data_IF_925226608171
#
_entry.id   IF_925226608171
#
_cell.length_a   1.000
_cell.length_b   1.000
_cell.length_c   1.000
_cell.angle_alpha   90.00
_cell.angle_beta   90.00
_cell.angle_gamma   90.00
#
_symmetry.space_group_name_H-M   'P 1'
#
loop_
_entity.id
_entity.type
_entity.pdbx_description
1 polymer ?
#
# COMPACT_ATOMS: atom_id res chain seq x y z
N UNK A 1 6.98 -24.21 -22.28
CA UNK A 1 6.78 -23.25 -23.53
C UNK A 1 6.56 -21.82 -22.77
N UNK A 2 8.25 -21.10 -22.08
CA UNK A 2 7.97 -19.55 -21.26
C UNK A 2 6.66 -19.04 -22.30
N UNK A 3 5.83 -18.69 -21.29
CA UNK A 3 4.31 -17.99 -21.96
C UNK A 3 5.02 -16.08 -21.90
N UNK A 4 5.16 -15.70 -23.44
CA UNK A 4 5.44 -14.02 -23.39
C UNK A 4 4.41 -13.14 -23.10
N UNK A 5 4.81 -12.97 -21.64
CA UNK A 5 3.58 -12.18 -20.89
C UNK A 5 3.95 -10.51 -21.49
N UNK A 6 5.21 -10.17 -22.49
CA UNK A 6 5.74 -8.82 -22.22
C UNK A 6 4.57 -8.04 -23.64
N UNK A 7 3.96 -8.89 -24.61
CA UNK A 7 3.10 -8.37 -25.54
C UNK A 7 1.66 -7.78 -24.30
N UNK A 8 1.17 -8.76 -23.58
CA UNK A 8 0.06 -8.29 -22.60
C UNK A 8 0.53 -6.91 -21.96
N UNK A 9 1.48 -7.13 -21.36
CA UNK A 9 2.28 -6.00 -20.51
C UNK A 9 2.12 -4.67 -21.46
N UNK A 10 2.25 -5.06 -22.47
CA UNK A 10 2.76 -3.53 -23.75
C UNK A 10 1.20 -2.97 -23.73
N UNK A 11 0.55 -3.61 -23.91
CA UNK A 11 -1.02 -3.36 -24.30
C UNK A 11 -1.82 -3.22 -23.19
N UNK A 12 -1.70 -3.29 -21.82
CA UNK A 12 -2.34 -2.49 -20.51
C UNK A 12 -1.35 -0.90 -20.40
N UNK A 13 0.42 -1.50 -20.56
CA UNK A 13 1.19 0.57 -20.61
C UNK A 13 0.40 1.08 -21.51
N UNK A 14 -0.26 0.56 -23.04
CA UNK A 14 -0.66 1.88 -23.95
C UNK A 14 -2.13 2.57 -23.51
N UNK A 15 -2.46 1.28 -22.84
CA UNK A 15 -3.85 1.59 -22.29
C UNK A 15 -3.88 2.58 -21.27
N UNK A 16 -3.42 2.14 -19.86
CA UNK A 16 -3.07 2.90 -18.61
C UNK A 16 -2.30 4.65 -18.51
N UNK A 17 -1.48 4.68 -19.70
CA UNK A 17 -0.63 5.95 -20.28
C UNK A 17 -1.86 6.81 -20.95
N UNK A 18 -2.30 6.52 -22.06
CA UNK A 18 -3.86 7.02 -22.57
C UNK A 18 -4.79 7.73 -22.09
N UNK A 19 -5.51 6.61 -21.09
CA UNK A 19 -6.94 6.61 -20.56
C UNK A 19 -6.79 7.61 -19.34
N UNK A 20 -6.12 6.91 -18.49
CA UNK A 20 -6.11 7.70 -17.14
C UNK A 20 -5.95 9.11 -16.96
N UNK A 21 -6.06 10.30 -17.48
CA UNK A 21 -6.64 11.37 -17.56
C UNK A 21 -8.14 11.76 -17.71
N UNK A 22 -8.46 10.63 -18.61
CA UNK A 22 -9.78 10.72 -18.16
C UNK A 22 -10.50 9.60 -17.35
N UNK A 23 -10.03 9.32 -16.41
CA UNK A 23 -10.75 8.44 -15.84
C UNK A 23 -11.02 9.22 -14.50
N UNK A 24 -12.70 8.52 -14.16
CA UNK A 24 -12.91 9.65 -12.54
C UNK A 24 -12.49 9.66 -12.09
N UNK A 25 -12.98 10.13 -10.65
CA UNK A 25 -12.05 10.96 -9.97
C UNK A 25 -11.86 9.88 -8.59
N UNK A 26 -10.38 8.62 -8.22
CA UNK A 26 -10.57 7.96 -7.29
C UNK A 26 -10.41 8.94 -5.82
N UNK A 27 -11.27 8.65 -4.89
CA UNK A 27 -11.07 9.02 -3.17
C UNK A 27 -10.19 8.01 -2.81
N UNK A 28 -9.10 8.51 -1.31
CA UNK A 28 -8.38 7.67 -0.99
C UNK A 28 -8.14 8.13 0.63
N UNK A 29 -8.03 7.04 1.44
CA UNK A 29 -8.45 7.19 2.50
C UNK A 29 -7.93 6.17 3.84
N UNK A 30 -7.77 6.21 4.80
CA UNK A 30 -7.40 7.43 5.86
C UNK A 30 -6.00 7.45 6.49
N UNK A 31 -4.98 6.63 5.74
CA UNK A 31 -3.36 7.45 6.30
C UNK A 31 -2.74 8.11 5.70
N UNK A 32 -2.49 9.09 6.17
CA UNK A 32 -1.39 9.53 5.88
C UNK A 32 -0.26 10.37 6.32
N UNK A 33 0.79 10.03 6.20
CA UNK A 33 2.01 10.43 7.40
C UNK A 33 3.29 10.76 6.20
N UNK A 34 4.32 11.14 6.70
CA UNK A 34 5.78 11.24 6.02
C UNK A 34 6.90 10.15 6.07
N UNK A 35 7.25 9.33 5.57
CA UNK A 35 7.94 8.77 5.26
C UNK A 35 9.07 9.30 5.25
N UNK A 36 10.22 8.91 6.44
CA UNK A 36 11.73 9.31 6.15
C UNK A 36 12.22 7.70 5.92
N UNK A 37 12.56 7.68 4.23
CA UNK A 37 13.53 6.50 3.96
C UNK A 37 14.90 6.10 3.95
N UNK A 38 15.38 5.35 4.43
CA UNK A 38 16.62 4.81 4.82
C UNK A 38 16.98 3.33 4.19
N UNK A 39 18.06 3.44 3.03
CA UNK A 39 18.59 2.98 2.48
C UNK A 39 19.78 1.56 3.00
N UNK A 40 19.48 0.75 3.33
CA UNK A 40 20.43 0.02 4.30
C UNK A 40 21.97 -0.44 3.21
N UNK A 41 22.99 -0.63 3.87
CA UNK A 41 24.05 -0.67 2.94
C UNK A 41 24.79 -1.52 4.18
N UNK A 42 25.60 -2.27 3.89
CA UNK A 42 26.57 -3.41 4.60
C UNK A 42 26.49 -2.38 5.82
N UNK A 43 27.21 -1.35 5.48
CA UNK A 43 27.97 -0.47 6.44
C UNK A 43 26.80 0.22 7.65
N UNK A 44 25.62 0.62 6.88
CA UNK A 44 24.33 1.01 8.00
C UNK A 44 24.46 -0.69 9.16
N UNK A 45 23.89 -1.53 8.43
CA UNK A 45 23.98 -2.69 9.25
C UNK A 45 25.02 -3.20 10.14
N UNK A 46 26.23 -2.94 10.18
CA UNK A 46 27.27 -2.40 11.02
C UNK A 46 27.42 -2.13 11.52
N UNK A 47 26.81 -0.80 11.87
CA UNK A 47 26.36 0.41 12.49
C UNK A 47 25.77 0.01 13.63
N UNK A 48 24.48 -0.44 12.97
CA UNK A 48 23.23 -1.03 14.10
C UNK A 48 23.47 -2.07 14.89
N UNK A 49 24.21 -2.90 14.47
CA UNK A 49 24.94 -4.10 15.31
C UNK A 49 26.28 -3.29 15.92
N UNK A 50 26.86 -2.65 15.48
CA UNK A 50 27.65 -1.98 16.89
C UNK A 50 27.25 -1.47 18.14
N UNK A 51 25.76 -0.44 17.75
CA UNK A 51 24.79 -0.52 18.70
C UNK A 51 24.35 -0.68 19.32
N UNK A 52 23.85 -2.16 18.54
CA UNK A 52 23.39 -3.01 19.66
C UNK A 52 24.41 -3.64 20.18
N UNK A 53 25.46 -3.68 20.47
CA UNK A 53 26.29 -4.31 21.27
C UNK A 53 26.69 -3.27 22.79
N UNK A 54 26.63 -2.07 22.41
CA UNK A 54 26.74 -0.90 23.28
C UNK A 54 26.22 -1.45 24.62
N UNK A 55 27.34 -1.46 25.46
CA UNK A 55 26.71 -1.48 27.49
C UNK A 55 25.43 -0.13 27.56
N UNK A 56 26.00 0.92 26.97
CA UNK A 56 24.73 2.14 27.11
C UNK A 56 23.24 1.98 26.41
N UNK A 57 23.51 0.73 25.76
CA UNK A 57 21.99 0.84 25.42
C UNK A 57 21.30 0.38 26.20
N UNK A 58 19.37 0.94 26.35
CA UNK A 58 19.00 0.95 27.17
C UNK A 58 18.47 -0.50 26.61
N UNK A 59 17.21 -1.01 27.77
CA UNK A 59 16.55 -2.35 27.39
C UNK A 59 15.64 -2.31 25.96
N UNK A 60 15.34 -0.99 25.98
CA UNK A 60 13.91 -0.93 25.30
C UNK A 60 14.43 -0.55 24.12
N UNK A 61 15.50 0.34 23.46
CA UNK A 61 16.57 0.20 22.75
C UNK A 61 16.68 -0.26 21.92
N UNK A 62 17.22 -1.76 23.18
CA UNK A 62 18.41 -2.90 22.71
C UNK A 62 16.91 -3.75 21.88
N UNK A 63 16.08 -4.11 22.44
CA UNK A 63 14.79 -4.79 21.87
C UNK A 63 14.62 -4.83 20.73
N UNK A 64 14.22 -2.59 20.60
CA UNK A 64 14.42 -2.74 19.34
C UNK A 64 15.09 -2.79 18.23
N UNK A 65 16.32 -2.88 18.27
CA UNK A 65 17.27 -3.42 17.15
C UNK A 65 17.64 -4.72 17.39
N UNK A 66 17.85 -5.24 18.40
CA UNK A 66 17.69 -6.98 18.25
C UNK A 66 16.70 -7.51 17.26
N UNK A 67 15.17 -7.01 17.54
CA UNK A 67 13.99 -7.41 16.59
C UNK A 67 14.35 -6.76 15.14
N UNK A 68 14.15 -5.69 14.80
CA UNK A 68 14.45 -5.13 14.24
C UNK A 68 15.74 -5.91 13.21
N UNK A 69 17.29 -6.07 13.14
CA UNK A 69 18.24 -6.92 12.56
C UNK A 69 17.16 -8.37 12.37
N UNK A 70 16.84 -8.47 13.06
CA UNK A 70 16.56 -9.90 13.30
C UNK A 70 15.36 -10.20 12.05
N UNK A 71 14.56 -9.35 11.69
CA UNK A 71 13.60 -9.38 10.81
C UNK A 71 14.02 -8.69 9.40
N UNK A 72 15.15 -7.83 9.32
CA UNK A 72 16.13 -7.47 8.19
C UNK A 72 16.83 -9.05 7.70
N UNK A 73 17.17 -9.33 8.52
CA UNK A 73 18.09 -10.81 8.25
C UNK A 73 17.34 -11.85 8.05
N UNK A 74 15.64 -12.05 8.76
CA UNK A 74 14.87 -13.21 7.68
C UNK A 74 14.48 -12.91 6.87
N UNK A 75 14.97 -11.68 6.06
CA UNK A 75 14.32 -10.71 4.84
C UNK A 75 12.54 -11.00 5.03
N UNK A 76 11.95 -10.32 6.51
CA UNK A 76 10.15 -10.32 6.50
C UNK A 76 10.55 -8.89 6.71
N UNK A 77 9.49 -8.34 5.62
CA UNK A 77 9.20 -7.46 5.54
C UNK A 77 8.08 -7.20 7.24
N UNK A 78 7.90 -6.13 7.70
CA UNK A 78 7.00 -5.53 9.30
C UNK A 78 7.10 -4.03 9.19
N UNK A 79 5.96 -3.93 9.81
CA UNK A 79 5.31 -2.75 10.55
C UNK A 79 5.37 -3.28 12.05
N UNK A 80 6.60 -1.92 12.69
CA UNK A 80 6.65 -2.11 14.09
C UNK A 80 6.53 -0.68 15.18
N UNK A 81 5.72 -0.73 16.10
CA UNK A 81 5.73 0.14 17.04
C UNK A 81 6.63 0.44 18.04
N UNK A 82 7.27 1.09 17.45
CA UNK A 82 9.07 2.01 18.44
C UNK A 82 8.61 2.43 19.30
N UNK A 83 8.37 2.43 20.59
CA UNK A 83 8.02 2.81 21.62
C UNK A 83 9.82 3.52 22.46
N UNK A 84 10.38 4.03 21.60
CA UNK A 84 11.77 4.92 21.99
C UNK A 84 11.29 6.43 21.37
N UNK A 85 12.53 7.33 21.94
CA UNK A 85 12.76 8.57 21.37
C UNK A 85 13.08 9.12 19.59
N UNK A 86 11.67 9.43 18.71
CA UNK A 86 12.54 9.59 17.41
C UNK A 86 13.88 10.45 17.36
N UNK A 87 14.15 11.22 18.45
CA UNK A 87 15.76 11.96 18.36
C UNK A 87 16.74 10.89 18.71
N UNK A 88 16.58 9.82 19.53
CA UNK A 88 17.75 8.19 19.30
C UNK A 88 17.47 7.74 17.83
N UNK A 89 16.24 7.44 17.39
CA UNK A 89 16.38 6.53 15.93
C UNK A 89 17.14 7.79 15.09
N UNK A 90 16.91 9.07 15.39
CA UNK A 90 17.37 9.98 14.41
C UNK A 90 18.70 10.15 14.51
N UNK A 91 19.67 9.63 15.51
CA UNK A 91 20.75 9.86 15.84
C UNK A 91 21.75 9.35 14.71
N UNK A 92 23.19 9.71 14.92
CA UNK A 92 23.92 9.77 13.84
C UNK A 92 24.58 7.77 14.11
N UNK A 93 24.20 7.57 15.20
CA UNK A 93 24.92 6.34 15.78
C UNK A 93 23.10 5.46 15.67
N UNK A 94 22.68 5.76 15.44
CA UNK A 94 21.29 4.68 15.20
C UNK A 94 20.94 4.80 13.15
N UNK A 95 20.26 5.86 12.94
CA UNK A 95 19.71 5.97 11.68
C UNK A 95 20.59 7.22 10.81
N UNK A 96 20.87 8.23 11.84
CA UNK A 96 21.27 9.42 10.69
C UNK A 96 19.93 10.07 9.93
N UNK A 97 20.56 10.65 8.90
CA UNK A 97 19.52 11.56 8.04
C UNK A 97 18.72 10.73 7.30
N UNK A 98 17.51 10.68 6.72
CA UNK A 98 17.18 9.67 5.61
C UNK A 98 17.61 9.84 4.35
N UNK A 99 17.98 9.13 3.84
CA UNK A 99 17.65 9.23 2.02
C UNK A 99 17.23 9.60 1.17
N UNK A 100 15.89 10.09 1.76
CA UNK A 100 14.76 10.86 0.87
C UNK A 100 13.35 10.87 1.92
N UNK A 101 12.76 11.69 2.13
CA UNK A 101 11.55 12.16 2.39
C UNK A 101 10.77 12.13 1.78
N UNK A 102 9.31 11.18 1.77
CA UNK A 102 8.28 11.41 1.01
C UNK A 102 7.25 11.69 1.62
N UNK A 103 5.95 11.15 0.76
CA UNK A 103 4.46 11.07 1.02
C UNK A 103 4.16 9.50 1.79
N UNK A 104 4.00 9.35 3.09
CA UNK A 104 3.66 7.34 3.07
C UNK A 104 2.23 7.37 3.21
N UNK A 105 2.15 6.11 3.86
CA UNK A 105 0.59 5.83 4.21
C UNK A 105 -0.21 5.34 3.10
N UNK A 106 -1.06 4.10 2.87
CA UNK A 106 -1.67 3.44 1.75
C UNK A 106 -2.20 4.38 1.06
N UNK A 107 -2.96 5.44 1.70
CA UNK A 107 -4.07 5.75 0.50
C UNK A 107 -3.18 6.89 -0.13
N UNK A 108 -2.18 7.57 0.77
CA UNK A 108 -1.53 8.66 -0.41
C UNK A 108 -0.41 7.93 -1.12
N UNK A 109 0.08 6.76 -1.25
CA UNK A 109 0.63 5.91 -2.27
C UNK A 109 0.04 5.69 -3.03
N UNK A 110 -1.29 5.19 -2.88
CA UNK A 110 -2.38 4.77 -3.86
C UNK A 110 -2.71 5.94 -4.77
N UNK A 111 -2.81 7.66 -4.18
CA UNK A 111 -2.79 8.37 -4.69
C UNK A 111 -2.03 8.67 -5.55
N UNK A 112 -0.69 8.94 -4.96
CA UNK A 112 0.73 9.34 -5.59
C UNK A 112 0.91 8.66 -6.91
N UNK A 113 0.62 7.17 -7.12
CA UNK A 113 0.24 6.38 -7.94
C UNK A 113 -0.14 6.61 -9.06
N UNK A 114 -1.65 6.96 -8.79
CA UNK A 114 -2.45 7.70 -9.83
C UNK A 114 -2.18 9.12 -10.44
N UNK A 115 -1.95 10.05 -9.54
CA UNK A 115 -1.56 11.42 -9.85
C UNK A 115 -0.39 11.26 -10.76
N UNK A 116 0.64 10.76 -10.91
CA UNK A 116 1.76 10.51 -11.96
C UNK A 116 1.35 10.14 -13.34
N UNK A 117 0.28 9.16 -13.19
CA UNK A 117 -0.29 8.95 -14.35
C UNK A 117 -1.09 9.35 -14.59
N UNK A 118 -1.70 10.46 -14.16
CA UNK A 118 -2.67 11.93 -14.80
C UNK A 118 -4.12 11.31 -13.93
N UNK A 119 -4.40 10.77 -13.44
CA UNK A 119 -5.80 9.98 -12.91
C UNK A 119 -5.70 11.16 -11.58
N UNK A 120 -7.16 11.54 -11.97
CA UNK A 120 -7.88 12.34 -10.88
C UNK A 120 -7.86 11.45 -9.36
N UNK A 121 -7.06 12.11 -8.23
CA UNK A 121 -7.65 11.76 -7.09
C UNK A 121 -7.48 12.87 -5.76
N UNK A 122 -7.67 12.50 -5.15
CA UNK A 122 -8.67 13.05 -3.75
C UNK A 122 -8.27 11.99 -2.36
N UNK A 123 -7.47 13.04 -1.74
CA UNK A 123 -7.03 12.27 0.11
C UNK A 123 -7.45 12.80 1.45
N UNK A 124 -8.14 11.70 1.91
CA UNK A 124 -8.48 12.74 3.21
C UNK A 124 -7.24 13.57 4.17
N UNK A 125 -7.19 14.47 4.41
CA UNK A 125 -6.32 15.27 5.15
C UNK A 125 -6.15 15.74 5.76
N UNK A 126 -5.99 15.27 7.22
CA UNK A 126 -6.25 16.16 8.58
C UNK A 126 -5.10 17.19 8.61
N UNK A 127 -3.83 16.51 8.89
CA UNK A 127 -2.78 16.89 8.55
C UNK A 127 -1.96 17.80 7.78
N UNK A 128 -1.86 19.40 7.49
CA UNK A 128 -1.85 20.10 6.59
C UNK A 128 -0.73 20.95 7.06
N UNK A 129 0.07 20.28 8.11
CA UNK A 129 1.48 21.07 8.24
C UNK A 129 2.26 21.44 6.74
N UNK A 130 3.22 21.83 6.83
CA UNK A 130 4.09 22.47 6.14
C UNK A 130 5.20 20.89 5.38
N UNK A 131 5.51 20.05 6.64
CA UNK A 131 6.44 18.77 6.50
C UNK A 131 5.76 17.88 5.61
N UNK A 132 4.41 17.57 6.00
CA UNK A 132 3.46 16.63 5.26
C UNK A 132 2.95 17.62 3.57
N UNK A 133 2.94 18.37 3.51
CA UNK A 133 2.37 19.34 2.58
C UNK A 133 3.61 19.74 1.26
N UNK A 134 5.14 19.73 1.78
CA UNK A 134 6.51 20.02 1.06
C UNK A 134 6.63 18.58 0.53
N UNK A 135 6.06 16.89 1.02
CA UNK A 135 6.17 15.88 0.63
C UNK A 135 5.04 15.89 -0.32
N UNK A 136 3.72 16.18 -0.48
CA UNK A 136 2.48 16.03 -1.35
C UNK A 136 2.78 15.98 -2.28
N UNK A 137 2.52 15.50 -3.68
CA UNK A 137 2.59 15.42 -5.12
C UNK A 137 1.70 16.26 -5.59
N UNK A 138 2.38 16.89 -6.54
CA UNK A 138 2.12 18.17 -7.10
C UNK A 138 0.06 17.78 -7.57
N UNK A 139 -0.23 16.56 -8.23
CA UNK A 139 -1.20 15.61 -8.67
C UNK A 139 -2.41 15.58 -7.59
N UNK A 140 -2.29 15.08 -6.21
CA UNK A 140 -2.92 14.46 -5.11
C UNK A 140 -3.83 15.91 -4.73
N UNK A 141 -5.28 15.76 -5.11
CA UNK A 141 -6.45 16.87 -4.40
C UNK A 141 -6.51 16.66 -2.92
N UNK A 142 -6.43 17.57 -2.42
CA UNK A 142 -7.24 17.60 -0.58
C UNK A 142 -8.21 18.29 -0.94
N UNK A 143 -9.67 18.01 -0.02
CA UNK A 143 -10.30 19.01 0.23
C UNK A 143 -10.65 20.20 1.41
N UNK A 144 -10.68 21.37 0.56
CA UNK A 144 -10.63 22.48 1.00
C UNK A 144 -11.12 23.38 1.09
N UNK A 145 -12.67 24.42 1.86
CA UNK A 145 -12.86 25.57 1.13
C UNK A 145 -14.01 24.83 0.49
N UNK A 146 -14.67 24.14 0.26
CA UNK A 146 -15.76 23.22 -0.70
C UNK A 146 -15.83 22.84 -2.02
N UNK A 147 -13.77 22.60 -2.13
CA UNK A 147 -13.70 22.34 -3.45
C UNK A 147 -12.37 21.38 -3.14
N UNK A 148 -11.88 20.35 -4.02
CA UNK A 148 -10.65 19.44 -3.93
C UNK A 148 -9.66 20.79 -5.10
N UNK A 149 -8.31 20.51 -3.67
CA UNK A 149 -7.10 21.94 -3.98
C UNK A 149 -5.91 20.88 -4.05
N UNK A 150 -5.30 21.46 -5.22
CA UNK A 150 -3.71 20.68 -5.58
C UNK A 150 -3.02 21.33 -4.98
N UNK A 151 -1.47 21.30 -4.75
CA UNK A 151 0.04 22.06 -4.29
C UNK A 151 0.06 22.86 -5.61
N UNK A 152 0.51 24.47 -5.49
CA UNK A 152 0.58 25.11 -4.51
C UNK A 152 -0.78 25.87 -3.79
N UNK A 153 -2.31 25.17 -4.03
CA UNK A 153 -3.27 26.24 -3.74
C UNK A 153 -3.71 25.42 -2.07
N UNK A 154 -3.65 24.50 -1.66
CA UNK A 154 -3.52 24.18 -0.51
C UNK A 154 -3.04 25.26 0.63
N UNK A 155 -4.06 25.62 1.66
CA UNK A 155 -3.27 26.49 2.75
C UNK A 155 -2.71 25.87 4.11
N UNK A 156 -1.44 25.53 4.34
CA UNK A 156 -0.87 24.86 5.82
C UNK A 156 -1.94 25.80 6.51
N UNK A 157 -1.81 24.51 7.32
CA UNK A 157 -2.49 24.71 9.44
C UNK A 157 -1.63 24.99 10.13
N UNK A 158 -1.31 26.47 11.23
CA UNK A 158 -0.07 26.19 11.98
C UNK A 158 -0.22 25.24 13.03
N UNK A 159 -0.02 23.69 12.79
CA UNK A 159 -0.13 22.48 13.62
C UNK A 159 1.08 22.12 13.52
N UNK A 160 1.66 21.06 15.06
CA UNK A 160 2.71 20.39 14.79
C UNK A 160 2.17 19.44 14.36
N UNK A 161 2.94 18.74 12.61
CA UNK A 161 2.69 17.69 12.04
C UNK A 161 3.10 16.24 12.96
N UNK A 162 2.22 15.25 12.07
CA UNK A 162 2.78 13.68 12.88
C UNK A 162 4.13 13.55 12.99
N UNK A 163 5.02 12.86 13.53
CA UNK A 163 5.57 12.19 13.75
C UNK A 163 6.26 11.26 12.40
N UNK A 164 7.25 11.49 11.71
CA UNK A 164 7.60 10.45 10.55
C UNK A 164 7.33 9.35 10.99
N UNK A 165 7.09 8.13 9.68
CA UNK A 165 8.17 6.97 10.15
C UNK A 165 9.02 6.60 9.26
N UNK A 166 9.63 5.86 10.28
CA UNK A 166 11.21 5.56 9.37
C UNK A 166 11.24 4.30 8.89
N UNK A 167 11.29 4.09 7.73
CA UNK A 167 11.55 3.08 6.82
C UNK A 167 12.64 2.69 6.23
N UNK A 168 13.02 1.27 6.68
CA UNK A 168 14.20 0.64 6.08
C UNK A 168 14.51 -0.32 5.24
N UNK A 169 14.65 0.45 3.94
CA UNK A 169 14.73 -0.42 2.87
C UNK A 169 15.84 -1.23 2.73
N UNK A 170 15.64 -2.69 2.67
CA UNK A 170 17.05 -3.49 2.77
C UNK A 170 16.85 -4.34 1.24
N UNK A 171 17.94 -4.46 1.00
CA UNK A 171 18.45 -5.18 -0.31
C UNK A 171 18.90 -6.78 -0.66
N UNK A 172 18.35 -7.75 -1.26
CA UNK A 172 18.83 -8.88 -1.18
C UNK A 172 20.38 -9.29 -2.02
N UNK A 173 21.19 -9.61 -0.77
CA UNK A 173 22.51 -9.49 -1.33
C UNK A 173 23.15 -8.79 -0.77
N UNK A 174 22.50 -7.90 -0.01
CA UNK A 174 23.99 -6.88 0.82
C UNK A 174 24.11 -7.90 1.81
N UNK A 175 25.36 -7.64 2.11
CA UNK A 175 26.09 -8.28 3.35
C UNK A 175 26.04 -7.81 4.96
N UNK A 176 26.07 -8.47 5.72
CA UNK A 176 25.89 -8.57 7.15
C UNK A 176 26.47 -10.03 7.86
N UNK A 177 26.77 -9.77 9.30
CA UNK A 177 27.48 -10.63 10.02
C UNK A 177 27.23 -11.81 9.58
N UNK A 178 25.49 -12.30 9.34
CA UNK A 178 24.89 -13.46 9.20
C UNK A 178 24.89 -14.18 7.79
N UNK A 179 26.07 -13.07 6.77
CA UNK A 179 25.54 -13.40 5.57
C UNK A 179 24.83 -12.53 4.44
N UNK A 180 24.70 -13.31 3.16
CA UNK A 180 23.92 -11.88 2.23
C UNK A 180 22.68 -12.26 2.57
N UNK A 181 21.91 -11.07 2.83
CA UNK A 181 20.78 -10.96 3.28
C UNK A 181 19.60 -11.92 1.71
N UNK A 182 18.60 -12.75 1.95
CA UNK A 182 17.82 -13.88 1.32
C UNK A 182 17.12 -13.05 -0.18
N UNK A 183 16.24 -11.96 0.73
CA UNK A 183 15.64 -10.72 -0.31
C UNK A 183 15.51 -9.43 -0.30
N UNK A 184 14.85 -8.79 -0.78
CA UNK A 184 14.47 -7.71 -0.39
C UNK A 184 13.28 -7.16 0.16
N UNK A 185 13.78 -6.42 0.77
CA UNK A 185 11.99 -6.00 1.60
C UNK A 185 12.44 -4.46 2.61
N UNK A 186 11.55 -4.25 3.47
CA UNK A 186 11.73 -2.83 3.99
C UNK A 186 10.83 -3.33 5.71
N UNK A 187 11.47 -2.57 6.63
CA UNK A 187 10.91 -2.43 8.29
C UNK A 187 10.22 -0.77 8.05
N UNK A 188 8.98 -1.11 8.80
CA UNK A 188 8.52 0.60 9.02
C UNK A 188 8.38 0.63 10.43
N UNK A 189 8.78 1.66 11.12
CA UNK A 189 8.79 2.16 12.78
C UNK A 189 8.33 3.18 12.53
N UNK A 190 7.24 3.22 13.61
CA UNK A 190 6.06 3.83 14.12
C UNK A 190 6.48 4.52 15.40
N UNK A 191 6.50 6.09 15.96
CA UNK A 191 7.02 5.92 16.98
C UNK A 191 5.59 6.67 17.67
N UNK A 192 4.42 6.56 16.96
CA UNK A 192 2.91 6.40 17.70
C UNK A 192 1.77 5.94 16.95
N UNK A 193 0.69 5.59 17.31
CA UNK A 193 -0.70 5.45 16.51
C UNK A 193 -0.90 6.71 15.90
N UNK A 194 -0.41 5.97 14.39
CA UNK A 194 -1.30 7.72 13.81
C UNK A 194 -3.01 8.47 13.21
N UNK A 195 -3.37 6.97 14.21
CA UNK A 195 -5.08 6.83 14.23
C UNK A 195 -5.31 7.16 12.34
N UNK A 196 -6.41 7.69 12.22
CA UNK A 196 -7.41 7.89 11.28
C UNK A 196 -6.91 9.80 10.70
N UNK A 197 -7.38 10.03 9.34
CA UNK A 197 -7.29 11.08 9.44
C UNK A 197 -9.46 11.46 9.17
N UNK A 198 -9.65 12.06 10.22
CA UNK A 198 -10.92 12.52 10.50
C UNK A 198 -11.03 13.75 9.51
N UNK A 199 -10.76 14.09 8.40
CA UNK A 199 -10.77 15.17 7.52
C UNK A 199 -12.66 15.34 7.35
N UNK A 200 -13.25 16.18 7.73
CA UNK A 200 -14.88 16.61 7.28
C UNK A 200 -14.90 17.04 6.48
N UNK A 201 -14.12 17.85 5.64
CA UNK A 201 -13.98 18.58 4.65
C UNK A 201 -14.38 17.43 3.63
N UNK A 202 -13.61 16.68 3.35
CA UNK A 202 -12.86 15.32 2.58
C UNK A 202 -14.52 14.60 2.76
N UNK A 203 -14.99 13.68 4.30
CA UNK A 203 -16.18 13.50 4.05
C UNK A 203 -17.19 14.10 3.51
N UNK A 204 -17.69 14.95 3.50
CA UNK A 204 -18.60 16.14 2.97
C UNK A 204 -18.35 16.11 1.40
N UNK A 205 -17.22 16.06 0.98
CA UNK A 205 -16.97 16.49 -0.49
C UNK A 205 -16.91 14.91 -1.23
N UNK A 206 -16.26 14.01 -0.84
CA UNK A 206 -15.86 12.59 -1.30
C UNK A 206 -16.96 11.68 -2.26
N UNK A 207 -18.05 11.99 -0.94
CA UNK A 207 -19.49 11.38 -1.39
C UNK A 207 -20.09 11.98 -2.65
N UNK A 208 -20.03 13.21 -2.74
CA UNK A 208 -21.02 13.99 -3.54
C UNK A 208 -20.45 15.13 -4.29
N UNK A 209 -19.55 15.80 -4.16
CA UNK A 209 -19.00 16.81 -4.39
C UNK A 209 -17.83 16.38 -5.57
N UNK A 210 -16.99 15.51 -5.30
CA UNK A 210 -15.94 14.93 -6.40
C UNK A 210 -16.27 14.37 -7.65
N UNK A 211 -17.65 13.78 -7.65
CA UNK A 211 -17.64 12.75 -8.46
C UNK A 211 -17.32 11.56 -8.41
N UNK A 212 -17.03 10.77 -6.84
CA UNK A 212 -15.58 9.81 -7.08
C UNK A 212 -16.34 9.03 -7.99
N UNK A 213 -15.62 7.80 -8.62
CA UNK A 213 -16.23 6.94 -9.75
C UNK A 213 -15.30 5.42 -8.52
N UNK A 214 -14.41 5.58 -8.00
CA UNK A 214 -13.97 4.47 -6.68
C UNK A 214 -13.45 5.39 -5.62
N UNK A 215 -13.73 4.63 -4.16
CA UNK A 215 -13.12 4.67 -3.62
C UNK A 215 -12.12 3.98 -2.50
N UNK A 216 -10.87 4.03 -2.28
CA UNK A 216 -10.04 3.39 -1.45
C UNK A 216 -10.30 3.66 -0.08
N UNK A 217 -9.94 2.47 0.73
CA UNK A 217 -10.24 2.68 2.32
C UNK A 217 -9.04 1.88 2.57
N UNK A 218 -8.34 2.53 4.00
CA UNK A 218 -6.88 1.81 4.59
C UNK A 218 -6.36 2.75 5.93
N UNK A 219 -5.23 1.87 6.43
CA UNK A 219 -4.80 2.59 7.25
C UNK A 219 -5.67 2.60 8.85
N UNK A 220 -6.30 1.45 8.90
CA UNK A 220 -6.63 0.96 10.01
C UNK A 220 -5.97 0.25 10.97
N UNK A 221 -4.70 -0.25 10.56
CA UNK A 221 -3.17 -0.66 10.98
C UNK A 221 -2.73 0.49 12.03
N UNK A 222 -3.24 1.65 11.74
CA UNK A 222 -2.68 2.88 12.69
C UNK A 222 -3.81 3.03 14.09
N UNK A 223 -4.96 2.41 14.18
CA UNK A 223 -5.85 3.02 15.17
C UNK A 223 -5.74 2.10 16.22
N UNK A 224 -5.80 2.60 17.49
CA UNK A 224 -5.38 1.84 18.62
C UNK A 224 -6.30 1.09 18.97
N UNK A 225 -6.32 -0.41 19.63
CA UNK A 225 -7.27 -1.41 20.42
C UNK A 225 -8.44 -0.59 20.96
N UNK A 226 -9.62 -1.09 20.61
CA UNK A 226 -10.79 -0.32 21.25
C UNK A 226 -11.34 1.57 20.75
N UNK A 227 -10.72 1.88 19.85
CA UNK A 227 -11.11 3.29 19.48
C UNK A 227 -12.13 2.89 18.11
N UNK A 228 -13.21 2.97 19.01
CA UNK A 228 -14.87 2.66 18.05
C UNK A 228 -15.14 3.80 17.44
N UNK A 229 -14.29 5.50 17.68
CA UNK A 229 -14.76 6.24 17.29
C UNK A 229 -14.60 6.44 16.01
N UNK A 230 -12.92 5.99 15.58
CA UNK A 230 -12.54 5.79 14.65
C UNK A 230 -12.85 4.64 13.84
N UNK A 231 -13.31 3.67 14.20
CA UNK A 231 -14.14 2.76 13.16
C UNK A 231 -15.35 2.96 12.90
N UNK A 232 -16.02 3.97 13.27
CA UNK A 232 -17.11 4.41 12.96
C UNK A 232 -17.36 5.20 11.82
N UNK A 233 -16.49 6.37 12.60
CA UNK A 233 -15.78 7.17 11.15
C UNK A 233 -15.61 7.15 9.90
N UNK A 234 -14.82 6.12 9.94
CA UNK A 234 -14.67 5.36 8.63
C UNK A 234 -15.53 4.77 8.00
N UNK A 235 -16.20 3.80 8.37
CA UNK A 235 -17.57 3.15 8.10
C UNK A 235 -18.88 4.31 7.68
N UNK A 236 -18.77 5.14 8.43
CA UNK A 236 -19.29 6.09 8.15
C UNK A 236 -19.38 7.06 6.59
N UNK A 237 -18.28 7.00 6.45
CA UNK A 237 -17.69 8.00 5.31
C UNK A 237 -17.53 6.77 3.97
N UNK A 238 -17.47 5.78 4.47
CA UNK A 238 -17.32 4.50 3.00
C UNK A 238 -18.51 4.08 2.49
N UNK A 239 -20.07 3.94 3.78
CA UNK A 239 -21.26 4.48 3.77
C UNK A 239 -22.00 4.98 2.84
N UNK A 240 -21.45 6.80 2.85
CA UNK A 240 -21.82 7.20 2.13
C UNK A 240 -21.49 7.52 0.67
N UNK A 241 -20.02 6.71 0.41
CA UNK A 241 -19.59 6.88 -0.87
C UNK A 241 -20.35 5.88 -1.73
N UNK A 242 -20.90 4.64 -0.96
CA UNK A 242 -21.75 2.96 -1.91
C UNK A 242 -23.14 3.88 -1.75
N UNK A 243 -23.87 4.28 -0.82
CA UNK A 243 -25.04 5.35 -1.00
C UNK A 243 -25.06 6.36 -2.16
N UNK A 244 -24.45 7.13 -2.68
CA UNK A 244 -24.31 8.10 -3.50
C UNK A 244 -23.72 6.90 -5.18
N UNK A 245 -23.73 6.02 -5.13
CA UNK A 245 -23.18 4.77 -5.58
C UNK A 245 -22.09 5.25 -6.62
N UNK A 246 -21.05 4.98 -5.77
CA UNK A 246 -19.72 4.55 -5.92
C UNK A 246 -19.50 3.22 -6.01
N UNK A 247 -19.19 2.55 -7.42
CA UNK A 247 -19.42 1.31 -7.82
C UNK A 247 -18.51 0.18 -7.23
N UNK A 248 -17.19 0.99 -6.84
CA UNK A 248 -15.62 0.63 -6.28
C UNK A 248 -15.45 0.91 -5.17
N UNK A 249 -15.80 -0.29 -3.79
CA UNK A 249 -15.32 0.79 -2.68
C UNK A 249 -14.61 -0.67 -2.39
N UNK A 250 -13.33 0.08 -2.14
CA UNK A 250 -12.45 -1.08 -2.04
C UNK A 250 -11.56 -0.85 -0.82
N UNK A 251 -11.41 -2.11 0.33
CA UNK A 251 -10.60 -1.79 1.47
C UNK A 251 -9.37 -2.75 0.89
N UNK A 252 -8.09 -2.43 1.42
CA UNK A 252 -6.94 -2.38 1.53
C UNK A 252 -6.58 -3.24 2.70
N UNK A 253 -6.50 -4.20 3.03
CA UNK A 253 -5.58 -4.40 4.14
C UNK A 253 -4.24 -4.11 4.42
N UNK A 254 -3.62 -4.07 5.66
CA UNK A 254 -2.44 -4.06 6.11
C UNK A 254 -1.92 -4.93 7.18
N UNK A 255 -0.54 -4.47 8.19
CA UNK A 255 -0.18 -5.32 8.80
C UNK A 255 -0.70 -4.68 10.20
N UNK A 256 -1.71 -5.15 11.02
CA UNK A 256 -2.37 -5.07 11.90
C UNK A 256 -1.81 -5.49 12.94
N UNK A 257 -1.06 -4.95 13.86
CA UNK A 257 -0.50 -5.85 15.35
C UNK A 257 -1.20 -6.14 16.14
N UNK A 258 -2.80 -5.29 16.21
CA UNK A 258 -2.98 -5.56 17.56
C UNK A 258 -4.44 -6.07 16.99
N UNK A 259 -4.77 -6.07 15.66
CA UNK A 259 -6.49 -6.38 15.55
C UNK A 259 -6.24 -7.76 14.39
N UNK A 260 -7.37 -8.59 15.33
CA UNK A 260 -7.69 -9.81 14.07
C UNK A 260 -7.87 -9.50 12.80
N UNK A 261 -7.13 -9.38 11.43
CA UNK A 261 -7.59 -9.27 10.04
C UNK A 261 -8.99 -9.28 9.48
N UNK A 262 -9.21 -10.44 10.20
CA UNK A 262 -10.78 -10.89 10.26
C UNK A 262 -11.52 -9.87 10.43
N UNK A 263 -11.44 -9.81 11.79
CA UNK A 263 -12.60 -8.64 12.50
C UNK A 263 -12.78 -7.30 11.69
N UNK A 264 -11.03 -6.64 11.22
CA UNK A 264 -11.52 -5.21 9.95
C UNK A 264 -11.87 -6.05 8.79
N UNK A 265 -12.23 -6.62 7.89
CA UNK A 265 -12.66 -7.44 7.40
C UNK A 265 -14.46 -7.68 7.08
N UNK A 266 -14.74 -8.33 8.38
CA UNK A 266 -16.16 -8.15 8.66
C UNK A 266 -16.88 -7.13 9.21
N UNK A 267 -16.29 -6.21 10.04
CA UNK A 267 -16.72 -4.61 9.80
C UNK A 267 -16.92 -3.78 9.18
N UNK A 268 -16.40 -4.00 7.49
CA UNK A 268 -16.80 -3.33 6.56
C UNK A 268 -17.56 -4.05 5.43
N UNK A 269 -17.92 -5.41 6.12
CA UNK A 269 -19.16 -5.82 5.21
C UNK A 269 -20.70 -5.24 5.16
N UNK A 270 -20.80 -5.41 3.62
CA UNK A 270 -22.22 -4.86 3.07
C UNK A 270 -21.74 -3.23 2.80
N UNK A 271 -20.59 -2.80 3.44
CA UNK A 271 -19.84 -1.30 3.00
C UNK A 271 -19.14 -1.17 1.71
N UNK A 272 -18.12 -1.68 1.79
CA UNK A 272 -17.15 -2.37 0.52
C UNK A 272 -17.76 -3.50 -0.12
N UNK A 273 -17.05 -2.90 -1.73
CA UNK A 273 -17.33 -4.13 -2.51
C UNK A 273 -16.39 -4.96 -3.03
N UNK A 274 -14.94 -4.35 -2.70
CA UNK A 274 -13.98 -5.31 -3.13
C UNK A 274 -13.02 -4.98 -1.79
N UNK A 275 -12.15 -6.51 -1.62
CA UNK A 275 -11.01 -6.69 -0.64
C UNK A 275 -9.88 -6.36 -1.59
N UNK A 276 -8.30 -6.11 -0.60
CA UNK A 276 -7.40 -6.34 -1.33
C UNK A 276 -5.85 -6.87 -0.03
N UNK A 277 -5.06 -7.61 -0.45
CA UNK A 277 -4.18 -7.78 0.55
C UNK A 277 -3.13 -8.82 0.42
N UNK A 278 -2.13 -8.50 0.72
CA UNK A 278 -1.06 -9.69 0.39
C UNK A 278 -1.15 -11.00 0.66
N UNK A 279 -0.42 -12.02 0.07
CA UNK A 279 -0.11 -13.31 0.42
C UNK A 279 -0.60 -13.87 1.93
N UNK A 280 0.45 -13.06 2.44
CA UNK A 280 0.70 -12.85 3.94
C UNK A 280 -0.55 -12.23 4.21
N UNK A 281 -1.28 -11.57 4.52
CA UNK A 281 -2.07 -11.22 5.20
C UNK A 281 -3.60 -12.26 4.94
N UNK A 282 -3.39 -12.43 3.98
CA UNK A 282 -4.36 -13.64 3.67
C UNK A 282 -4.25 -15.23 4.31
N UNK A 283 -3.12 -15.22 4.47
CA UNK A 283 -2.94 -16.40 5.45
C UNK A 283 -3.14 -16.15 7.17
N UNK A 284 -2.69 -14.57 7.22
CA UNK A 284 -3.46 -14.46 8.54
C UNK A 284 -4.32 -14.01 8.76
N UNK A 285 -5.34 -14.18 7.76
CA UNK A 285 -6.93 -14.23 7.71
C UNK A 285 -6.92 -15.40 8.38
N UNK A 286 -6.72 -16.66 7.85
CA UNK A 286 -6.94 -18.12 8.25
C UNK A 286 -6.95 -19.00 6.99
N UNK A 287 -6.11 -18.60 5.96
CA UNK A 287 -5.49 -19.56 4.44
C UNK A 287 -4.19 -19.89 4.86
N UNK A 288 -3.64 -20.36 6.39
CA UNK A 288 -2.31 -20.88 6.83
C UNK A 288 -2.05 -21.96 5.97
N UNK A 289 -3.25 -22.81 6.01
CA UNK A 289 -3.02 -24.47 4.78
C UNK A 289 -4.02 -24.84 4.09
N UNK A 290 -4.50 -23.69 3.76
CA UNK A 290 -6.00 -23.84 2.42
C UNK A 290 -5.48 -23.22 1.22
N UNK A 291 -6.19 -23.67 0.20
CA UNK A 291 -5.75 -23.13 -1.10
C UNK A 291 -5.87 -21.38 -0.95
N UNK A 292 -5.45 -20.85 -1.38
CA UNK A 292 -5.54 -19.44 -1.36
C UNK A 292 -6.43 -18.82 -2.45
N UNK A 293 -7.13 -19.65 -3.41
CA UNK A 293 -8.00 -19.55 -4.30
C UNK A 293 -9.58 -19.79 -3.99
N UNK A 294 -9.37 -20.72 -2.69
CA UNK A 294 -10.68 -21.40 -2.49
C UNK A 294 -11.31 -20.75 -1.10
N UNK A 295 -10.33 -19.99 -0.22
CA UNK A 295 -10.19 -18.73 0.93
C UNK A 295 -10.83 -17.67 0.66
N UNK A 296 -10.18 -17.20 -0.68
CA UNK A 296 -10.33 -15.76 -0.94
C UNK A 296 -12.19 -16.13 -1.89
N UNK A 297 -12.51 -17.54 -1.79
CA UNK A 297 -13.54 -17.03 -2.86
C UNK A 297 -14.89 -17.02 -1.63
N UNK A 298 -14.46 -17.71 -0.57
CA UNK A 298 -15.22 -18.18 0.49
C UNK A 298 -15.48 -16.89 1.47
N UNK A 299 -14.11 -16.36 1.57
CA UNK A 299 -14.36 -14.95 2.08
C UNK A 299 -15.04 -13.87 1.07
N UNK A 300 -15.01 -13.83 0.42
CA UNK A 300 -16.05 -12.80 -1.25
C UNK A 300 -17.09 -13.22 -0.54
N UNK A 301 -17.18 -14.62 -0.69
CA UNK A 301 -18.68 -15.15 -0.08
C UNK A 301 -19.86 -14.44 1.09
N UNK A 302 -18.53 -14.78 1.86
CA UNK A 302 -18.83 -14.44 3.49
C UNK A 302 -18.91 -13.30 4.16
N UNK A 303 -18.61 -12.17 3.26
CA UNK A 303 -18.48 -10.47 2.98
C UNK A 303 -19.48 -10.00 2.12
N UNK A 304 -19.91 -10.80 1.59
CA UNK A 304 -20.16 -10.24 0.20
C UNK A 304 -20.31 -9.80 -0.63
N UNK A 305 -18.27 -9.55 -0.74
CA UNK A 305 -17.94 -8.68 -2.04
C UNK A 305 -18.22 -9.25 -3.46
N UNK A 306 -17.70 -8.15 -4.19
CA UNK A 306 -18.05 -8.45 -5.71
C UNK A 306 -16.72 -9.25 -5.95
N UNK A 307 -15.25 -9.10 -5.28
CA UNK A 307 -14.05 -9.40 -5.42
C UNK A 307 -12.99 -9.29 -4.47
N UNK A 308 -11.95 -10.44 -4.02
CA UNK A 308 -10.92 -10.19 -3.33
C UNK A 308 -9.73 -10.12 -4.25
N UNK A 309 -9.03 -9.54 -4.35
CA UNK A 309 -7.56 -8.92 -5.07
C UNK A 309 -6.96 -9.67 -3.35
N UNK A 310 -5.66 -10.01 -4.50
CA UNK A 310 -4.32 -11.00 -3.84
C UNK A 310 -3.16 -10.77 -4.96
N UNK A 311 -2.06 -10.04 -3.93
CA UNK A 311 -0.36 -9.86 -4.64
C UNK A 311 0.38 -10.57 -3.97
N UNK A 312 0.76 -11.49 -4.44
CA UNK A 312 2.48 -12.04 -3.87
C UNK A 312 3.72 -11.31 -4.96
N UNK A 313 4.90 -11.75 -4.22
CA UNK A 313 5.87 -11.29 -5.01
C UNK A 313 5.99 -11.53 -6.55
N UNK A 314 5.76 -12.64 -7.16
CA UNK A 314 6.02 -13.39 -8.21
C UNK A 314 4.36 -13.47 -9.56
N UNK A 315 3.25 -13.11 -8.50
CA UNK A 315 2.31 -13.69 -8.94
C UNK A 315 0.99 -12.72 -8.31
N UNK A 316 -0.06 -12.03 -9.07
CA UNK A 316 -1.41 -11.71 -8.33
C UNK A 316 -2.61 -12.04 -8.74
N UNK A 317 -3.82 -12.24 -8.36
CA UNK A 317 -5.14 -12.76 -8.61
C UNK A 317 -6.04 -12.05 -8.24
N UNK A 318 -7.26 -12.05 -8.93
CA UNK A 318 -8.38 -11.63 -8.79
C UNK A 318 -9.33 -12.73 -8.58
N UNK A 319 -9.89 -13.15 -7.35
CA UNK A 319 -11.22 -13.95 -7.34
C UNK A 319 -12.17 -13.26 -7.23
N UNK A 320 -13.76 -12.97 -8.36
CA UNK A 320 -14.23 -12.07 -8.63
C UNK A 320 -15.35 -12.74 -9.50
N UNK A 321 -16.51 -11.99 -9.39
CA UNK A 321 -18.14 -12.65 -10.22
C UNK A 321 -18.05 -11.63 -11.67
N UNK A 322 -16.84 -10.67 -11.45
CA UNK A 322 -17.37 -9.66 -13.26
C UNK A 322 -16.68 -10.80 -14.17
N UNK A 323 -16.64 -9.49 -15.35
CA UNK A 323 -16.00 -9.73 -16.53
C UNK A 323 -14.50 -10.62 -16.40
N UNK A 324 -14.21 -11.45 -17.27
CA UNK A 324 -13.15 -12.50 -16.73
C UNK A 324 -11.99 -11.25 -17.84
N UNK A 325 -12.13 -11.06 -18.68
CA UNK A 325 -11.26 -10.16 -19.34
C UNK A 325 -11.10 -8.64 -19.23
N UNK A 326 -11.88 -7.93 -18.75
CA UNK A 326 -11.05 -6.45 -17.42
C UNK A 326 -10.79 -7.16 -16.08
N UNK A 327 -11.29 -7.98 -15.37
CA UNK A 327 -10.31 -8.45 -14.35
C UNK A 327 -8.98 -9.00 -14.87
N UNK A 328 -8.92 -9.61 -15.61
CA UNK A 328 -7.67 -9.94 -16.13
C UNK A 328 -6.74 -8.61 -16.84
N UNK A 329 -7.16 -7.98 -17.71
CA UNK A 329 -6.19 -6.60 -17.65
C UNK A 329 -6.02 -5.96 -15.74
N UNK A 330 -7.19 -5.82 -15.50
CA UNK A 330 -7.08 -5.28 -13.76
C UNK A 330 -5.28 -5.49 -13.54
N UNK A 331 -5.97 -7.01 -13.38
CA UNK A 331 -4.51 -7.64 -12.36
C UNK A 331 -3.27 -7.30 -13.16
N UNK A 332 -2.70 -6.99 -14.33
CA UNK A 332 -2.24 -7.13 -15.25
C UNK A 332 -1.65 -5.68 -14.80
N UNK A 333 -2.57 -4.52 -14.80
CA UNK A 333 -2.27 -3.42 -14.98
C UNK A 333 -1.83 -3.21 -13.24
N UNK A 334 -2.03 -3.51 -12.32
CA UNK A 334 -1.63 -3.49 -10.76
C UNK A 334 -0.45 -3.82 -10.55
N UNK A 335 -0.12 -4.86 -11.29
CA UNK A 335 1.14 -5.61 -11.66
C UNK A 335 2.31 -4.56 -12.34
N UNK A 336 1.87 -3.80 -13.58
CA UNK A 336 2.61 -3.09 -14.04
C UNK A 336 2.81 -1.74 -13.34
N UNK A 337 2.19 -1.51 -12.80
CA UNK A 337 2.39 -0.18 -12.11
C UNK A 337 3.39 -0.69 -10.47
N UNK A 338 3.44 -1.31 -9.81
CA UNK A 338 3.92 -1.85 -9.10
C UNK A 338 5.40 -2.01 -9.75
N UNK A 339 5.32 -2.89 -10.98
CA UNK A 339 6.73 -3.66 -11.06
C UNK A 339 7.39 -1.88 -11.88
N UNK A 340 6.79 -0.93 -12.48
CA UNK A 340 7.40 0.21 -13.25
C UNK A 340 8.29 1.12 -11.39
N UNK A 341 7.25 1.36 -10.82
CA UNK A 341 8.09 1.73 -9.56
C UNK A 341 9.35 0.61 -8.60
N UNK A 342 9.33 -0.52 -8.67
CA UNK A 342 10.08 -1.32 -7.95
C UNK A 342 11.23 -1.54 -8.86
N UNK A 343 11.16 -0.96 -10.73
CA UNK A 343 12.40 -0.29 -10.98
C UNK A 343 13.02 1.32 -11.02
N UNK A 344 12.04 1.79 -10.92
CA UNK A 344 12.23 3.72 -10.70
C UNK A 344 12.54 4.25 -9.06
N UNK A 345 12.24 3.47 -8.10
CA UNK A 345 12.02 3.26 -6.75
C UNK A 345 10.60 4.57 -5.91
N UNK A 346 10.22 5.22 -7.48
CA UNK A 346 9.14 5.99 -6.69
C UNK A 346 8.31 5.95 -8.09
N UNK A 347 6.48 6.38 -8.19
CA UNK A 347 5.86 6.21 -8.84
C UNK A 347 6.56 6.94 -10.67
N UNK A 348 5.72 6.56 -11.30
CA UNK A 348 6.40 7.12 -12.98
C UNK A 348 5.50 6.47 -13.64
N UNK A 349 5.35 7.93 -14.62
CA UNK A 349 4.32 7.67 -15.76
C UNK A 349 4.81 6.58 -16.72
N UNK A 350 6.10 5.97 -16.85
CA UNK A 350 6.47 5.42 -17.98
C UNK A 350 6.60 3.92 -17.57
N UNK A 351 5.69 3.53 -18.12
CA UNK A 351 4.91 1.84 -17.65
C UNK A 351 5.99 1.47 -18.47
N UNK A 352 6.41 -0.21 -18.40
CA UNK A 352 7.23 -1.34 -19.25
C UNK A 352 7.47 -2.06 -18.24
N UNK A 353 7.67 -2.92 -18.88
CA UNK A 353 8.75 -4.39 -18.50
C UNK A 353 9.67 -4.23 -18.73
N UNK A 354 10.45 -4.21 -17.28
CA UNK A 354 12.11 -4.12 -17.13
C UNK A 354 12.95 -5.38 -17.74
N UNK A 355 13.86 -4.98 -18.23
CA UNK A 355 14.80 -6.29 -19.68
C UNK A 355 15.44 -7.89 -18.60
N UNK A 356 15.37 -7.20 -17.42
CA UNK A 356 15.97 -7.87 -15.98
C UNK A 356 14.94 -9.00 -15.13
N UNK A 357 13.25 -8.56 -15.85
CA UNK A 357 11.98 -8.86 -15.15
C UNK A 357 12.01 -10.35 -15.29
N UNK A 358 11.74 -10.96 -14.67
CA UNK A 358 11.29 -12.58 -14.42
C UNK A 358 9.95 -12.98 -14.27
N UNK A 359 9.10 -14.10 -15.09
CA UNK A 359 7.70 -14.40 -14.19
C UNK A 359 8.28 -15.95 -13.86
N UNK A 360 7.12 -15.89 -13.08
CA UNK A 360 7.16 -17.23 -12.71
C UNK A 360 5.61 -18.24 -13.45
N UNK A 361 5.46 -19.62 -13.37
CA UNK A 361 5.18 -20.69 -14.00
C UNK A 361 4.04 -20.78 -12.50
N UNK A 362 4.97 -20.87 -11.17
CA UNK A 362 4.32 -21.16 -10.03
C UNK A 362 3.31 -20.28 -9.32
N UNK A 363 2.25 -20.11 -9.98
CA UNK A 363 0.79 -19.65 -9.73
C UNK A 363 -0.22 -20.35 -9.80
N UNK A 364 -1.36 -19.75 -9.02
CA UNK A 364 -2.74 -20.29 -9.16
C UNK A 364 -2.90 -20.40 -10.59
N UNK A 365 -3.37 -21.58 -11.30
CA UNK A 365 -4.06 -21.64 -12.80
C UNK A 365 -5.49 -20.77 -12.79
N UNK A 366 -5.95 -20.40 -13.58
CA UNK A 366 -6.82 -19.02 -13.86
C UNK A 366 -8.09 -20.55 -14.52
N UNK A 367 -9.30 -20.12 -14.12
CA UNK A 367 -10.46 -20.96 -14.07
C UNK A 367 -11.93 -20.71 -12.84
N UNK A 368 -12.83 -21.14 -13.58
CA UNK A 368 -14.18 -21.00 -13.07
C UNK A 368 -14.02 -22.01 -12.00
N UNK A 369 -14.78 -21.13 -10.58
CA UNK A 369 -14.80 -21.63 -9.63
C UNK A 369 -16.22 -22.61 -9.41
N UNK A 370 -17.03 -22.44 -9.96
CA UNK A 370 -18.83 -22.46 -9.51
C UNK A 370 -19.17 -21.06 -9.10
N UNK A 371 -20.64 -22.17 -9.10
CA UNK A 371 -21.84 -20.63 -8.44
C UNK A 371 -21.61 -18.98 -9.31
N UNK A 372 -20.94 -18.86 -10.18
CA UNK A 372 -20.80 -17.43 -11.31
C UNK A 372 -19.41 -16.87 -10.86
N UNK A 373 -18.67 -17.50 -9.47
CA UNK A 373 -17.14 -17.18 -9.70
C UNK A 373 -15.85 -17.65 -10.43
N UNK A 374 -15.37 -16.57 -10.57
CA UNK A 374 -13.92 -17.08 -11.58
C UNK A 374 -12.71 -16.68 -11.05
N UNK A 375 -11.16 -17.28 -11.01
CA UNK A 375 -10.40 -16.64 -10.64
C UNK A 375 -9.38 -16.01 -11.99
N UNK A 376 -8.76 -15.08 -12.04
CA UNK A 376 -7.72 -14.83 -13.12
C UNK A 376 -6.36 -14.12 -12.24
N UNK A 377 -5.47 -15.44 -12.54
CA UNK A 377 -4.21 -14.93 -11.80
C UNK A 377 -3.44 -14.70 -12.99
N UNK A 378 -2.29 -13.89 -12.94
CA UNK A 378 -1.35 -13.53 -14.10
C UNK A 378 0.17 -13.39 -12.87
N UNK A 379 1.55 -13.77 -13.67
CA UNK A 379 2.75 -13.63 -13.69
C UNK A 379 2.74 -12.17 -13.39
N UNK A 380 3.23 -11.55 -12.08
CA UNK A 380 3.85 -10.35 -11.72
C UNK A 380 5.40 -10.02 -12.46
N UNK A 381 5.35 -9.27 -13.14
CA UNK A 381 7.54 -8.63 -13.95
C UNK A 381 8.03 -8.21 -12.68
N UNK A 382 8.63 -9.39 -11.87
CA UNK A 382 9.10 -9.48 -10.49
C UNK A 382 10.41 -8.66 -10.73
N UNK A 383 11.43 -8.13 -10.31
CA UNK A 383 13.09 -7.80 -10.08
C UNK A 383 13.65 -7.98 -8.82
N UNK A 384 14.39 -9.27 -8.75
CA UNK A 384 15.36 -9.60 -7.56
C UNK A 384 15.72 -8.49 -7.03
N UNK A 385 15.87 -7.07 -7.79
CA UNK A 385 16.90 -6.13 -7.23
C UNK A 385 16.25 -4.89 -7.14
N UNK A 386 14.92 -4.76 -6.72
CA UNK A 386 14.10 -3.65 -7.17
C UNK A 386 15.07 -2.31 -6.45
N UNK A 387 14.57 -1.29 -6.76
CA UNK A 387 15.38 0.46 -6.28
C UNK A 387 14.35 0.83 -5.24
N UNK A 388 13.36 0.17 -4.78
CA UNK A 388 12.20 0.05 -3.74
C UNK A 388 11.09 -1.30 -3.54
N UNK A 389 11.03 -1.40 -2.51
CA UNK A 389 9.82 -2.55 -1.95
C UNK A 389 8.86 -1.51 -1.72
N UNK A 390 8.94 -0.39 -0.73
CA UNK A 390 7.98 0.72 -0.60
C UNK A 390 6.75 1.05 -0.81
N UNK A 391 5.69 0.70 -1.07
CA UNK A 391 4.30 1.03 -1.61
C UNK A 391 4.31 0.13 -3.08
N UNK A 392 5.11 -0.89 -3.15
CA UNK A 392 4.75 -1.17 -3.82
C UNK A 392 2.82 -2.44 -3.67
N UNK A 393 2.73 -2.70 -2.79
CA UNK A 393 0.82 -3.42 -2.68
C UNK A 393 0.15 -2.15 -2.90
N UNK A 394 0.78 -0.97 -2.73
CA UNK A 394 0.15 0.31 -3.09
C UNK A 394 0.02 0.75 -4.56
N UNK A 395 0.92 0.82 -5.15
CA UNK A 395 0.98 0.88 -6.52
C UNK A 395 0.07 -0.51 -7.34
N UNK A 396 0.00 -1.48 -6.58
CA UNK A 396 -0.99 -2.80 -7.50
C UNK A 396 -1.95 -2.18 -7.36
N UNK A 397 -2.37 -1.84 -6.04
CA UNK A 397 -3.83 -1.44 -5.65
C UNK A 397 -4.25 -0.10 -6.88
N UNK A 398 -4.05 1.02 -6.64
CA UNK A 398 -3.74 2.24 -7.78
C UNK A 398 -3.73 1.61 -9.37
N UNK A 399 -3.02 0.99 -9.97
CA UNK A 399 -3.13 -0.12 -11.25
C UNK A 399 -4.31 -0.33 -11.46
N UNK A 400 -4.55 -1.40 -10.55
CA UNK A 400 -5.94 -2.09 -10.42
C UNK A 400 -7.18 -0.97 -10.57
N UNK A 401 -7.30 -0.25 -9.73
CA UNK A 401 -8.32 0.53 -9.51
C UNK A 401 -8.76 1.49 -10.94
N UNK A 402 -7.44 1.79 -11.49
CA UNK A 402 -7.43 2.74 -12.79
C UNK A 402 -7.75 2.29 -13.79
N UNK A 403 -7.41 0.96 -13.94
CA UNK A 403 -7.93 -0.34 -14.85
C UNK A 403 -9.55 -0.39 -14.79
N UNK A 404 -10.24 -0.25 -13.63
CA UNK A 404 -11.22 -1.00 -13.72
C UNK A 404 -12.20 0.26 -13.56
N UNK A 405 -11.49 2.05 -13.82
CA UNK A 405 -12.28 2.86 -14.35
C UNK A 405 -12.24 3.08 -15.52
N UNK A 406 -10.90 2.85 -16.74
CA UNK A 406 -11.28 2.77 -18.27
C UNK A 406 -11.20 1.57 -18.73
N UNK A 407 -11.18 0.32 -18.58
CA UNK A 407 -11.91 -0.97 -19.36
C UNK A 407 -13.05 -1.30 -18.84
#
# INVERSE_FOLDING_TARGET
MRSDWEPEYRRIAAALMRDAPAAGTVVAGFNVCVDHVYRLTDVDLARLRRTLDSPALKPLERRLLDTLLGRIGSGHDAELLAHVAPAWLESNDVLGHPNTRQIGGTAAQVAWSLAVLGAPTVIALTDRSDGILETLPAGIGVCQAGSAKVTPHITAQPVSGKPPHYVLEYSRGTWWERGALPRSGHVVLRTCNDGIEQDQQFADLSAVGVNAAAGVLSGLAGVPAGDTVSWVWVRTVAGAWRDSGVPIVHLELGDYCHLPLLAVAVNFSGVVTSLGASLAELRRLGANDQDPVAFARDLAEGLELSRVLVHADHWSMSVHRGDRSRERDMVLAGNLVAASRARTGTPTPVLSVHSHSTFTDDRPASRALGGGWYVECVPTPHLARPRTTVGLGDSFVAGSILASLIT
#
